data_IF_114743596304
#
_entry.id   IF_114743596304
#
_cell.length_a   1.000
_cell.length_b   1.000
_cell.length_c   1.000
_cell.angle_alpha   90.00
_cell.angle_beta   90.00
_cell.angle_gamma   90.00
#
_symmetry.space_group_name_H-M   'P 1'
#
loop_
_entity.id
_entity.type
_entity.pdbx_description
1 polymer ?
#
# COMPACT_ATOMS: atom_id res chain seq x y z
N UNK A 1 -1.56 28.27 -7.52
CA UNK A 1 -0.97 27.11 -8.50
C UNK A 1 0.34 26.85 -7.85
N UNK A 2 0.64 25.56 -7.63
CA UNK A 2 1.65 24.88 -6.87
C UNK A 2 2.93 24.89 -8.09
N UNK A 3 4.42 25.19 -7.20
CA UNK A 3 5.45 25.04 -8.22
C UNK A 3 5.91 23.79 -7.77
N UNK A 4 6.21 22.89 -8.76
CA UNK A 4 7.17 21.62 -8.81
C UNK A 4 8.38 21.64 -9.26
N UNK A 5 9.47 21.20 -8.45
CA UNK A 5 11.11 21.17 -9.23
C UNK A 5 10.74 20.05 -9.74
N UNK A 6 11.30 19.75 -11.07
CA UNK A 6 11.87 18.49 -11.49
C UNK A 6 13.57 18.41 -11.49
N UNK A 7 13.50 16.86 -11.45
CA UNK A 7 15.22 16.49 -10.91
C UNK A 7 15.95 16.99 -12.03
N UNK A 8 15.84 17.64 -13.34
CA UNK A 8 16.49 18.41 -14.46
C UNK A 8 16.68 19.99 -13.69
N UNK A 9 15.73 20.31 -12.66
CA UNK A 9 16.10 21.98 -12.08
C UNK A 9 14.77 22.75 -12.83
N UNK A 10 13.92 21.84 -13.48
CA UNK A 10 12.72 22.97 -14.45
C UNK A 10 11.65 22.76 -13.37
N UNK A 11 11.44 24.16 -13.33
CA UNK A 11 9.74 24.46 -12.66
C UNK A 11 8.61 24.39 -13.69
N UNK A 12 7.65 23.63 -12.88
CA UNK A 12 6.70 23.64 -13.89
C UNK A 12 5.38 23.97 -12.67
N UNK A 13 4.28 24.68 -13.32
CA UNK A 13 2.90 24.98 -12.77
C UNK A 13 1.98 24.19 -12.35
N UNK A 14 1.10 23.96 -11.48
CA UNK A 14 0.38 22.71 -11.82
C UNK A 14 -0.67 23.64 -11.10
N UNK A 15 -2.28 23.05 -10.94
CA UNK A 15 -3.69 23.74 -10.18
C UNK A 15 -2.95 22.89 -8.22
N UNK A 16 -3.44 23.10 -7.79
CA UNK A 16 -3.35 22.93 -5.91
C UNK A 16 -3.45 21.33 -5.70
N UNK A 17 -4.56 20.87 -6.28
CA UNK A 17 -5.30 19.58 -6.23
C UNK A 17 -4.05 18.56 -7.14
N UNK A 18 -3.28 19.00 -7.87
CA UNK A 18 -2.32 17.79 -8.64
C UNK A 18 -1.31 16.90 -8.22
N UNK A 19 -1.36 15.55 -8.27
CA UNK A 19 -0.73 14.53 -7.76
C UNK A 19 0.80 14.56 -8.74
N UNK A 20 1.59 13.48 -8.09
CA UNK A 20 2.63 12.86 -8.81
C UNK A 20 2.22 12.86 -10.28
N UNK A 21 1.11 12.05 -9.93
CA UNK A 21 0.81 11.41 -11.64
C UNK A 21 0.39 12.35 -12.59
N UNK A 22 -0.02 13.45 -12.09
CA UNK A 22 -0.98 14.15 -13.19
C UNK A 22 0.38 15.01 -13.70
N UNK A 23 1.67 15.38 -12.43
CA UNK A 23 3.12 15.88 -13.32
C UNK A 23 3.18 14.73 -14.54
N UNK A 24 3.52 13.84 -14.06
CA UNK A 24 4.44 12.62 -14.95
C UNK A 24 3.07 12.61 -16.60
N UNK A 25 2.08 12.55 -16.07
CA UNK A 25 0.64 12.49 -17.17
C UNK A 25 0.87 13.84 -18.35
N UNK A 26 1.40 15.16 -17.57
CA UNK A 26 2.03 16.20 -18.38
C UNK A 26 3.89 16.33 -19.04
N UNK A 27 4.56 15.19 -18.43
CA UNK A 27 5.53 15.01 -19.12
C UNK A 27 5.21 13.86 -20.60
N UNK A 28 4.63 12.85 -20.15
CA UNK A 28 4.17 11.78 -21.17
C UNK A 28 3.40 11.06 -20.64
N UNK A 29 2.45 10.27 -20.97
CA UNK A 29 1.44 9.30 -21.24
C UNK A 29 2.36 7.91 -20.02
N UNK A 30 3.28 7.75 -21.27
CA UNK A 30 4.21 6.00 -21.42
C UNK A 30 4.92 6.29 -19.99
N UNK A 31 5.56 7.69 -19.37
CA UNK A 31 6.10 7.93 -17.60
C UNK A 31 4.75 7.78 -17.01
N UNK A 32 3.71 8.11 -17.13
CA UNK A 32 2.34 8.24 -15.80
C UNK A 32 2.58 6.76 -15.74
N UNK A 33 2.26 5.86 -17.04
CA UNK A 33 2.00 4.19 -16.79
C UNK A 33 2.86 3.83 -16.49
N UNK A 34 4.23 4.20 -15.74
CA UNK A 34 5.56 3.77 -15.06
C UNK A 34 5.45 3.89 -13.63
N UNK A 35 5.07 5.14 -13.41
CA UNK A 35 5.07 5.42 -12.23
C UNK A 35 4.36 4.71 -10.97
N UNK A 36 5.27 4.35 -10.24
CA UNK A 36 5.18 3.12 -8.81
C UNK A 36 4.80 4.03 -7.82
N UNK A 37 5.81 5.31 -7.18
CA UNK A 37 5.63 6.59 -6.14
C UNK A 37 6.11 7.56 -6.92
N UNK A 38 6.01 8.75 -5.65
CA UNK A 38 7.13 9.99 -6.14
C UNK A 38 8.10 9.59 -4.98
N UNK A 39 8.90 10.56 -5.25
CA UNK A 39 10.18 11.24 -3.51
C UNK A 39 9.50 12.62 -3.90
N UNK A 40 9.82 13.08 -2.38
CA UNK A 40 9.52 14.57 -1.98
C UNK A 40 10.76 14.65 -1.20
N UNK A 41 12.15 15.44 -1.42
CA UNK A 41 12.96 15.53 -0.55
C UNK A 41 13.57 13.85 -0.17
N UNK A 42 13.59 13.73 1.41
CA UNK A 42 13.74 12.09 1.29
C UNK A 42 12.70 11.17 1.35
N UNK A 43 11.67 11.78 1.06
CA UNK A 43 10.63 11.10 1.67
C UNK A 43 9.64 10.65 0.13
N UNK A 44 9.48 8.85 0.54
CA UNK A 44 8.53 8.54 -0.68
C UNK A 44 7.27 8.85 -0.23
N UNK A 45 6.32 9.12 -1.01
CA UNK A 45 4.96 9.12 -0.69
C UNK A 45 3.91 9.02 -2.06
N UNK A 46 2.91 8.36 -1.87
CA UNK A 46 1.72 7.80 -3.25
C UNK A 46 1.85 8.72 -3.92
N UNK A 47 2.11 8.37 -5.27
CA UNK A 47 1.74 9.11 -6.95
C UNK A 47 0.37 9.65 -7.10
N UNK A 48 -0.50 9.27 -6.11
CA UNK A 48 -1.94 9.21 -6.46
C UNK A 48 -3.05 11.05 -5.17
N UNK A 49 -1.92 11.29 -4.48
CA UNK A 49 -1.94 11.43 -3.32
C UNK A 49 -2.36 13.33 -3.79
N UNK A 50 -2.58 14.16 -3.31
CA UNK A 50 -2.52 15.84 -3.98
C UNK A 50 -1.16 15.97 -3.03
N UNK A 51 -0.49 16.86 -3.98
CA UNK A 51 0.79 17.33 -3.37
C UNK A 51 1.09 18.07 -2.51
N UNK A 52 -0.21 19.13 -2.46
CA UNK A 52 -0.27 19.81 -1.37
C UNK A 52 -0.89 18.94 -0.10
N UNK A 53 -1.54 17.93 0.07
CA UNK A 53 -1.27 17.11 1.12
C UNK A 53 -0.33 16.99 1.96
N UNK A 54 0.78 16.81 1.02
CA UNK A 54 2.05 15.85 1.38
C UNK A 54 3.24 16.65 2.18
N UNK A 55 3.25 17.68 1.07
CA UNK A 55 4.08 18.99 1.83
C UNK A 55 3.81 20.73 1.66
N UNK A 56 4.23 21.21 2.40
CA UNK A 56 3.78 22.89 2.08
C UNK A 56 5.01 23.67 1.26
N UNK A 57 6.21 23.18 0.63
CA UNK A 57 7.24 23.66 0.21
C UNK A 57 7.01 24.30 -0.82
N UNK A 58 7.58 25.08 -1.59
CA UNK A 58 7.30 25.99 -2.95
C UNK A 58 8.97 26.36 -3.19
N UNK A 59 9.21 25.81 -4.68
CA UNK A 59 8.84 24.55 -5.39
C UNK A 59 9.13 23.53 -4.38
N UNK A 60 8.17 22.40 -4.53
CA UNK A 60 8.18 21.17 -4.24
C UNK A 60 9.26 20.35 -4.92
N UNK A 61 10.22 19.93 -3.94
CA UNK A 61 11.52 19.02 -4.99
C UNK A 61 10.88 17.95 -5.21
N UNK A 62 10.48 17.43 -6.41
CA UNK A 62 9.33 15.59 -7.10
C UNK A 62 10.16 15.22 -7.39
N UNK A 63 10.49 14.11 -7.25
CA UNK A 63 11.43 12.94 -8.12
C UNK A 63 10.04 11.59 -8.53
N UNK A 64 10.01 11.19 -9.63
CA UNK A 64 9.05 10.57 -10.07
C UNK A 64 9.87 8.82 -9.98
N UNK A 65 9.57 7.98 -9.00
CA UNK A 65 9.65 7.00 -9.03
C UNK A 65 8.78 5.77 -9.63
N UNK A 66 9.93 4.69 -10.73
CA UNK A 66 9.46 4.07 -11.26
C UNK A 66 9.89 2.59 -10.79
N UNK A 67 9.59 1.46 -11.67
CA UNK A 67 10.41 -0.19 -11.62
C UNK A 67 11.53 0.03 -11.61
N UNK A 68 12.28 1.25 -12.67
CA UNK A 68 13.78 0.98 -12.06
C UNK A 68 14.78 1.46 -10.95
N UNK A 69 13.67 2.04 -9.92
CA UNK A 69 14.16 2.88 -8.92
C UNK A 69 14.39 1.60 -7.62
N UNK A 70 15.65 1.70 -7.60
CA UNK A 70 15.62 0.55 -6.17
C UNK A 70 14.42 0.83 -4.89
N UNK A 71 14.62 2.30 -4.90
CA UNK A 71 13.46 2.74 -3.57
C UNK A 71 12.03 2.31 -3.32
N UNK A 72 11.64 2.29 -5.11
CA UNK A 72 10.54 2.28 -5.76
C UNK A 72 10.38 0.49 -5.25
N UNK A 73 11.03 0.11 -5.29
CA UNK A 73 10.63 -1.75 -5.20
C UNK A 73 10.15 -2.00 -3.81
N UNK A 74 10.35 -1.29 -2.66
CA UNK A 74 9.27 -1.24 -1.02
C UNK A 74 8.14 -0.93 -1.29
N UNK A 75 7.65 -0.24 -2.04
CA UNK A 75 6.31 0.35 -2.55
C UNK A 75 5.68 -1.14 -3.20
N UNK A 76 6.02 -1.38 -4.12
CA UNK A 76 5.86 -2.65 -5.23
C UNK A 76 5.44 -3.48 -4.30
N UNK A 77 6.56 -4.44 -3.27
CA UNK A 77 6.58 -5.44 -2.53
C UNK A 77 5.45 -5.04 -1.55
N UNK A 78 5.32 -3.78 -0.79
CA UNK A 78 3.88 -3.39 -0.02
C UNK A 78 2.85 -3.90 -0.73
N UNK A 79 2.98 -3.10 -1.84
CA UNK A 79 1.56 -3.38 -2.57
C UNK A 79 1.36 -4.67 -2.57
N UNK A 80 1.64 -5.33 -3.42
CA UNK A 80 1.88 -7.06 -3.14
C UNK A 80 1.41 -7.77 -2.18
N UNK A 81 1.57 -7.32 -0.84
CA UNK A 81 1.40 -7.89 0.33
C UNK A 81 -0.02 -7.86 0.73
N UNK A 82 -0.66 -6.40 -0.09
CA UNK A 82 -2.16 -5.92 0.74
C UNK A 82 -2.96 -7.09 -0.71
N UNK A 83 -2.10 -7.45 -2.14
CA UNK A 83 -3.17 -8.37 -3.26
C UNK A 83 -3.42 -9.60 -2.47
N UNK A 84 -1.66 -10.13 -1.91
CA UNK A 84 -1.49 -11.29 -1.14
C UNK A 84 -3.11 -11.58 -0.53
N UNK A 85 -2.82 -10.82 0.47
CA UNK A 85 -4.08 -10.68 2.05
C UNK A 85 -5.54 -10.81 1.44
N UNK A 86 -5.45 -9.75 0.35
CA UNK A 86 -6.64 -9.98 -0.55
C UNK A 86 -7.47 -11.21 -0.80
N UNK A 87 -6.04 -12.01 -1.33
CA UNK A 87 -6.16 -13.32 -2.07
C UNK A 87 -6.75 -14.29 -1.00
N UNK A 88 -6.08 -14.01 0.04
CA UNK A 88 -6.15 -15.30 1.03
C UNK A 88 -7.73 -14.81 1.74
N UNK A 89 -8.23 -13.78 2.00
CA UNK A 89 -9.42 -13.47 2.69
C UNK A 89 -10.57 -13.23 1.45
N UNK A 90 -10.13 -14.13 0.15
CA UNK A 90 -11.16 -14.31 -0.85
C UNK A 90 -11.82 -15.99 -0.86
N UNK A 91 -10.13 -16.68 -0.50
CA UNK A 91 -10.17 -18.19 -0.85
C UNK A 91 -10.57 -18.70 0.66
N UNK A 92 -10.22 -18.24 1.65
CA UNK A 92 -10.34 -18.34 3.05
C UNK A 92 -11.32 -17.37 3.94
N UNK A 93 -12.67 -18.22 5.05
CA UNK A 93 -13.55 -17.29 5.34
C UNK A 93 -13.02 -17.00 7.08
N UNK A 94 -13.26 -16.52 7.45
CA UNK A 94 -12.80 -15.74 8.77
C UNK A 94 -11.36 -15.41 8.86
N UNK A 95 -10.78 -15.31 8.05
CA UNK A 95 -9.50 -14.50 8.09
C UNK A 95 -9.22 -13.29 8.99
N UNK A 96 -8.18 -13.35 10.12
CA UNK A 96 -8.35 -11.79 10.87
C UNK A 96 -6.64 -11.32 10.11
N UNK A 97 -6.16 -10.36 10.01
CA UNK A 97 -5.08 -10.02 9.38
C UNK A 97 -4.16 -9.64 10.22
N UNK A 98 -3.19 -9.70 10.67
CA UNK A 98 -2.09 -9.24 11.67
C UNK A 98 -0.89 -7.96 11.12
N UNK A 99 -0.50 -8.50 10.45
CA UNK A 99 1.16 -7.82 9.30
C UNK A 99 1.85 -8.33 8.43
N UNK A 100 2.20 -7.02 7.81
CA UNK A 100 2.31 -6.97 6.18
C UNK A 100 3.56 -6.79 5.68
N UNK A 101 4.57 -6.23 6.57
CA UNK A 101 5.65 -5.64 6.08
C UNK A 101 6.14 -5.78 5.01
N UNK A 102 7.25 -5.14 4.23
CA UNK A 102 8.44 -5.37 3.15
C UNK A 102 9.81 -6.06 4.72
N UNK A 103 10.56 -6.55 3.81
CA UNK A 103 11.87 -7.16 4.01
C UNK A 103 12.79 -6.73 2.97
N UNK A 104 13.94 -6.80 3.05
CA UNK A 104 15.04 -6.82 2.29
C UNK A 104 14.84 -7.33 1.26
N UNK A 105 14.41 -8.48 0.65
CA UNK A 105 14.10 -9.68 -0.40
C UNK A 105 12.55 -10.05 -0.53
N UNK A 106 11.55 -9.25 0.12
CA UNK A 106 10.12 -9.26 -0.33
C UNK A 106 9.56 -8.55 0.69
N UNK A 107 8.28 -9.51 0.95
CA UNK A 107 7.25 -9.17 2.13
C UNK A 107 6.81 -10.28 2.63
N UNK A 108 6.14 -10.22 3.64
CA UNK A 108 4.88 -11.73 4.29
C UNK A 108 3.85 -10.73 4.71
N UNK A 109 2.96 -11.51 5.29
CA UNK A 109 1.83 -11.08 5.99
C UNK A 109 1.17 -12.70 6.57
N UNK A 110 1.15 -12.18 7.93
CA UNK A 110 0.35 -12.77 9.06
C UNK A 110 -0.98 -12.53 9.24
N UNK A 111 -1.31 -14.09 8.95
CA UNK A 111 -3.21 -14.37 8.99
C UNK A 111 -3.33 -15.20 10.05
N UNK A 112 -4.21 -14.82 10.61
CA UNK A 112 -5.19 -15.65 11.74
C UNK A 112 -6.45 -16.13 11.10
N UNK A 113 -6.28 -17.58 10.69
CA UNK A 113 -7.16 -18.18 10.50
C UNK A 113 -7.74 -19.94 10.85
N UNK A 114 -8.53 -20.70 10.51
CA UNK A 114 -8.41 -21.97 10.91
C UNK A 114 -7.68 -22.79 9.91
N UNK A 115 -7.91 -22.25 8.46
CA UNK A 115 -7.48 -23.28 7.12
C UNK A 115 -5.72 -23.44 7.57
N UNK A 116 -4.68 -24.52 7.58
CA UNK A 116 -3.69 -24.58 8.07
C UNK A 116 -2.69 -24.13 6.72
N UNK A 117 -2.12 -23.23 6.70
CA UNK A 117 -1.89 -22.54 4.91
C UNK A 117 -0.64 -23.48 4.71
N UNK A 118 -0.29 -24.13 3.88
CA UNK A 118 0.80 -24.86 2.88
C UNK A 118 1.41 -24.51 1.41
N UNK A 119 1.89 -25.16 1.00
CA UNK A 119 2.81 -24.74 0.04
C UNK A 119 2.03 -25.11 -1.22
N UNK A 120 1.08 -25.94 -0.86
CA UNK A 120 0.12 -26.41 -1.88
C UNK A 120 -1.24 -25.46 -2.05
N UNK A 121 -1.09 -24.28 -0.85
CA UNK A 121 -2.41 -23.52 -1.38
C UNK A 121 -1.85 -21.97 -2.59
N UNK A 122 -0.47 -22.64 -2.25
CA UNK A 122 0.33 -21.06 -2.74
C UNK A 122 -0.24 -20.88 -4.41
N UNK A 123 -0.58 -22.04 -5.12
CA UNK A 123 -0.98 -21.38 -6.76
C UNK A 123 -2.13 -21.21 -6.59
N UNK A 124 -3.15 -21.68 -5.68
CA UNK A 124 -4.55 -21.09 -5.67
C UNK A 124 -4.72 -19.51 -5.26
N UNK A 125 -3.43 -19.19 -4.45
CA UNK A 125 -3.45 -18.04 -3.75
C UNK A 125 -2.98 -16.81 -5.13
N UNK A 126 -1.94 -17.47 -5.46
CA UNK A 126 -0.99 -16.73 -6.53
C UNK A 126 -1.96 -16.57 -7.81
N UNK A 127 -2.89 -17.46 -8.11
CA UNK A 127 -3.69 -17.24 -9.20
C UNK A 127 -5.11 -16.43 -8.97
N UNK A 128 -5.47 -16.13 -7.90
CA UNK A 128 -6.22 -15.25 -7.16
C UNK A 128 -5.50 -13.92 -7.17
N UNK A 129 -4.30 -13.83 -6.89
CA UNK A 129 -3.34 -12.43 -6.58
C UNK A 129 -3.42 -12.11 -8.44
N UNK A 130 -3.94 -12.76 -9.16
CA UNK A 130 -3.23 -12.79 -10.74
C UNK A 130 -4.29 -12.02 -11.39
N UNK A 131 -5.50 -12.37 -10.91
CA UNK A 131 -7.13 -11.91 -10.95
C UNK A 131 -7.03 -10.30 -10.29
N UNK A 132 -6.84 -10.34 -9.68
CA UNK A 132 -7.09 -9.43 -8.55
C UNK A 132 -6.28 -8.15 -9.58
N UNK A 133 -4.80 -8.46 -9.89
CA UNK A 133 -3.75 -7.50 -10.46
C UNK A 133 -4.11 -7.38 -11.54
N UNK A 134 -5.19 -8.28 -12.81
CA UNK A 134 -5.76 -7.94 -13.55
C UNK A 134 -7.00 -7.05 -13.76
N UNK A 135 -7.81 -7.20 -12.76
CA UNK A 135 -8.89 -5.70 -12.80
C UNK A 135 -8.45 -4.43 -12.40
N UNK A 136 -6.92 -4.43 -12.21
CA UNK A 136 -5.96 -3.04 -12.38
C UNK A 136 -7.18 -2.26 -11.40
N UNK A 137 -7.48 -2.47 -10.07
CA UNK A 137 -8.22 -1.60 -9.43
C UNK A 137 -7.23 -0.48 -8.72
N UNK A 138 -7.46 0.43 -8.26
CA UNK A 138 -6.46 1.83 -7.58
C UNK A 138 -6.76 0.84 -6.64
N UNK A 139 -5.44 1.94 -5.72
CA UNK A 139 -5.25 1.59 -4.18
C UNK A 139 -5.44 3.37 -3.90
N UNK A 140 -6.71 3.09 -2.94
CA UNK A 140 -7.69 4.23 -2.41
C UNK A 140 -7.10 4.68 -1.24
N UNK A 141 -5.79 5.39 -1.08
CA UNK A 141 -5.83 5.88 0.38
C UNK A 141 -6.88 7.09 1.32
N UNK A 142 -7.83 6.50 2.47
CA UNK A 142 -8.43 7.16 3.39
C UNK A 142 -7.66 6.76 5.25
N UNK A 143 -8.10 8.54 5.42
CA UNK A 143 -7.67 8.32 7.06
C UNK A 143 -8.76 8.68 7.67
N UNK A 144 -9.33 7.71 8.90
CA UNK A 144 -10.12 8.30 9.65
C UNK A 144 -9.63 8.65 10.95
N UNK A 145 -10.93 9.32 12.21
CA UNK A 145 -10.68 9.40 13.65
C UNK A 145 -10.14 7.92 14.30
N UNK A 146 -9.44 7.61 15.25
CA UNK A 146 -9.47 6.95 16.30
C UNK A 146 -10.46 6.05 16.35
N UNK A 147 -11.57 6.53 16.80
CA UNK A 147 -13.31 5.78 17.18
C UNK A 147 -13.38 5.08 15.66
N UNK A 148 -13.76 5.86 14.26
CA UNK A 148 -13.99 5.42 13.67
C UNK A 148 -12.79 4.70 12.80
N UNK A 149 -12.06 4.70 13.00
CA UNK A 149 -11.23 3.56 12.58
C UNK A 149 -10.83 2.15 13.50
N UNK A 150 -11.09 1.91 14.91
CA UNK A 150 -11.40 0.91 15.38
C UNK A 150 -13.15 0.05 15.21
N UNK A 151 -14.09 1.07 15.02
CA UNK A 151 -15.33 0.99 14.45
C UNK A 151 -15.29 -0.03 13.09
N UNK A 152 -14.46 0.82 12.29
CA UNK A 152 -14.45 -0.16 10.97
C UNK A 152 -13.62 -1.83 10.99
N UNK A 153 -12.59 -1.52 11.74
CA UNK A 153 -11.87 -2.99 11.57
C UNK A 153 -12.88 -3.76 12.65
N UNK A 154 -13.31 -3.31 13.87
CA UNK A 154 -14.39 -3.91 14.29
C UNK A 154 -15.76 -4.70 13.33
N UNK A 155 -16.20 -3.67 12.58
CA UNK A 155 -17.30 -4.23 11.53
C UNK A 155 -16.73 -5.56 10.66
N UNK A 156 -15.50 -4.98 10.40
CA UNK A 156 -14.67 -5.84 9.34
C UNK A 156 -14.21 -7.02 9.75
N UNK A 157 -14.41 -7.14 11.37
CA UNK A 157 -14.48 -8.61 12.08
C UNK A 157 -12.52 -8.81 12.17
N UNK A 158 -11.60 -7.49 12.54
CA UNK A 158 -10.69 -7.60 12.08
C UNK A 158 -9.86 -7.23 14.08
N UNK A 159 -10.35 -8.32 14.43
CA UNK A 159 -9.99 -8.42 16.19
C UNK A 159 -8.45 -7.71 16.30
N UNK A 160 -7.22 -8.29 15.65
CA UNK A 160 -5.96 -8.05 15.60
C UNK A 160 -5.63 -6.70 15.47
N UNK A 161 -6.55 -6.21 14.54
CA UNK A 161 -5.97 -4.59 14.23
C UNK A 161 -6.53 -3.81 15.09
N UNK A 162 -8.27 -4.38 15.48
CA UNK A 162 -8.43 -3.82 16.80
C UNK A 162 -7.49 -3.19 18.28
N UNK A 163 -6.79 -4.69 18.35
CA UNK A 163 -6.35 -4.32 19.55
C UNK A 163 -4.89 -4.10 19.39
N UNK A 164 -4.16 -4.02 18.02
CA UNK A 164 -2.86 -3.12 17.39
C UNK A 164 -3.72 -1.91 17.74
N UNK A 165 -4.87 -0.65 16.99
CA UNK A 165 -4.91 0.15 17.03
C UNK A 165 -5.19 0.99 18.88
N UNK A 166 -5.47 0.02 19.83
CA UNK A 166 -5.61 0.69 21.32
C UNK A 166 -4.62 0.52 22.04
N UNK A 167 -3.70 -0.40 21.34
CA UNK A 167 -1.92 -0.76 21.90
C UNK A 167 -0.77 -0.02 21.48
N UNK A 168 -0.36 -0.73 20.11
CA UNK A 168 0.63 -0.02 19.23
C UNK A 168 0.63 1.32 18.97
N UNK A 169 -0.59 1.47 18.37
CA UNK A 169 -1.11 2.97 17.52
C UNK A 169 -1.68 3.71 18.43
N UNK A 170 -1.34 3.47 19.78
CA UNK A 170 -2.50 4.60 21.10
C UNK A 170 -2.17 5.89 20.88
N UNK A 171 -1.14 6.72 20.53
CA UNK A 171 -0.98 8.02 20.56
C UNK A 171 -1.13 8.73 19.25
N UNK A 172 -1.65 7.96 18.43
CA UNK A 172 -2.11 8.32 16.92
C UNK A 172 -3.42 8.50 16.96
N UNK A 173 -4.33 9.97 16.33
CA UNK A 173 -5.09 10.10 16.61
C UNK A 173 -5.96 10.56 14.95
N UNK A 174 -5.22 9.62 14.21
CA UNK A 174 -5.45 9.77 12.69
C UNK A 174 -4.89 8.25 12.46
N UNK A 175 -5.84 7.63 11.46
CA UNK A 175 -5.22 6.81 11.19
C UNK A 175 -5.82 6.67 9.78
N UNK A 176 -4.38 5.89 8.82
CA UNK A 176 -4.57 5.67 7.19
C UNK A 176 -4.86 4.40 7.24
N UNK A 177 -5.96 4.15 5.91
CA UNK A 177 -6.56 3.04 5.44
C UNK A 177 -6.09 3.27 3.99
N UNK A 178 -5.57 2.08 3.28
CA UNK A 178 -6.21 1.94 1.86
C UNK A 178 -7.00 0.58 1.25
N UNK A 179 -7.85 1.07 0.42
CA UNK A 179 -9.05 0.10 -0.51
C UNK A 179 -8.41 0.59 -1.10
N UNK A 180 -8.88 -1.05 -2.28
CA UNK A 180 -8.57 -1.79 -3.20
C UNK A 180 -9.82 -2.43 -3.40
N UNK A 181 -10.97 -2.23 -4.32
CA UNK A 181 -11.71 -3.10 -4.53
C UNK A 181 -12.78 -3.15 -3.10
N UNK A 182 -13.15 -4.04 -2.74
CA UNK A 182 -13.54 -4.93 -1.48
C UNK A 182 -13.03 -4.72 -0.42
N UNK A 183 -11.45 -5.00 -0.48
CA UNK A 183 -10.10 -4.85 0.58
C UNK A 183 -10.04 -3.74 1.47
N UNK A 184 -10.10 -3.67 2.31
CA UNK A 184 -9.45 -2.27 3.02
C UNK A 184 -8.70 -2.72 4.52
N UNK A 185 -7.29 -2.32 4.89
CA UNK A 185 -6.56 -2.74 5.59
C UNK A 185 -5.92 -1.56 6.18
N UNK A 186 -5.48 -1.75 7.62
CA UNK A 186 -4.96 -0.74 8.15
C UNK A 186 -3.46 -0.51 7.82
N UNK A 187 -3.18 0.41 7.10
CA UNK A 187 -1.57 0.86 6.53
C UNK A 187 -1.30 2.58 6.30
N UNK A 188 -0.17 3.20 6.31
CA UNK A 188 0.70 4.02 6.30
C UNK A 188 0.51 4.55 4.68
N UNK A 189 1.26 3.30 3.94
CA UNK A 189 1.20 3.49 2.90
C UNK A 189 3.15 4.07 2.98
N UNK A 190 3.32 4.23 1.84
CA UNK A 190 2.33 4.95 0.63
C UNK A 190 2.18 2.78 -0.11
N UNK A 191 1.24 3.30 -1.36
CA UNK A 191 0.65 2.47 -2.20
C UNK A 191 1.14 2.73 -3.35
N UNK A 192 1.42 1.58 -4.36
CA UNK A 192 1.25 1.90 -6.18
C UNK A 192 0.16 2.14 -6.62
N UNK A 193 0.38 3.51 -7.48
CA UNK A 193 -1.35 3.33 -8.46
C UNK A 193 -2.29 2.70 -8.40
N UNK A 194 -2.14 1.50 -9.17
CA UNK A 194 -2.85 0.39 -9.03
C UNK A 194 -2.34 -0.72 -9.40
N UNK A 195 -3.49 -2.13 -8.81
CA UNK A 195 -2.76 -3.26 -9.07
C UNK A 195 -1.85 -3.35 -10.28
N UNK A 196 -2.37 -3.13 -11.63
CA UNK A 196 -1.25 -2.99 -12.61
C UNK A 196 0.09 -3.18 -12.88
N UNK A 197 0.09 -2.24 -12.01
CA UNK A 197 2.09 -2.29 -11.87
C UNK A 197 2.68 -2.85 -11.07
N UNK A 198 1.88 -4.44 -10.37
CA UNK A 198 2.37 -5.43 -10.28
C UNK A 198 2.89 -6.19 -11.58
N UNK A 199 4.33 -6.72 -11.50
CA UNK A 199 4.42 -7.22 -12.88
C UNK A 199 4.99 -8.96 -12.58
N UNK A 200 5.13 -8.95 -11.37
CA UNK A 200 5.86 -10.37 -11.01
C UNK A 200 5.99 -10.72 -9.70
N UNK A 201 5.62 -12.02 -9.02
CA UNK A 201 5.55 -12.17 -7.67
C UNK A 201 5.61 -13.69 -7.45
N UNK A 202 6.18 -13.90 -6.65
CA UNK A 202 6.02 -15.61 -6.20
C UNK A 202 5.77 -15.51 -4.51
N UNK A 203 5.13 -16.58 -3.95
CA UNK A 203 4.81 -16.92 -2.46
C UNK A 203 6.53 -17.87 -2.27
N UNK A 204 6.82 -17.66 -1.94
CA UNK A 204 8.18 -18.92 -1.26
C UNK A 204 7.93 -19.45 -0.16
N UNK A 205 7.34 -19.34 0.89
CA UNK A 205 7.67 -20.21 2.08
C UNK A 205 6.31 -19.86 3.02
N UNK A 206 5.67 -20.55 3.73
CA UNK A 206 4.55 -20.80 4.89
C UNK A 206 5.43 -20.89 6.20
N UNK A 207 5.33 -20.19 7.22
CA UNK A 207 5.93 -20.46 8.21
C UNK A 207 4.62 -19.95 9.66
N UNK A 208 4.87 -20.66 10.86
CA UNK A 208 4.12 -20.17 11.93
C UNK A 208 4.64 -18.71 12.62
N UNK A 209 3.62 -18.11 13.26
CA UNK A 209 3.98 -16.53 14.02
C UNK A 209 3.38 -16.51 14.54
N UNK A 210 3.64 -15.89 16.33
CA UNK A 210 2.93 -15.39 17.21
C UNK A 210 2.74 -14.06 16.96
N UNK A 211 1.30 -14.03 17.60
CA UNK A 211 1.07 -12.72 17.86
C UNK A 211 2.08 -11.63 18.55
N UNK A 212 2.08 -10.36 17.87
CA UNK A 212 3.26 -9.70 18.71
C UNK A 212 4.88 -10.47 19.60
N UNK A 213 5.01 -11.62 18.68
CA UNK A 213 6.22 -12.68 19.59
C UNK A 213 5.73 -13.31 20.62
N UNK A 214 4.59 -13.06 21.38
CA UNK A 214 4.11 -13.74 22.27
C UNK A 214 3.79 -14.81 22.16
N UNK A 215 4.29 -16.03 22.35
CA UNK A 215 3.84 -17.74 22.82
C UNK A 215 2.62 -18.12 23.41
N UNK A 216 2.48 -17.13 24.57
CA UNK A 216 1.12 -17.51 25.40
C UNK A 216 -0.10 -17.22 24.91
#
# INVERSE_FOLDING_TARGET
MLQVQLPDGSIVEHPRTATALDVAEKIGSRLAKTVIAAKIEDRIVDATRPLSDLTDLSPIPLTLLTERDAEALDVLRHSTAHVMARAVMRLYEGVSLAFGPTIDHGFYYDFELAHKLSEDDFEAIEAEMGKIIKSAEPFEQFSLGREEATKLCSDLKQSLKVEHIQTGLAEHQQLGFYRQGEFVDLCRGPHIPDASRIKAFKLLSVAGAYWKGDAK
#
